data_IF_570745614953
#
_entry.id   IF_570745614953
#
_cell.length_a   1.000
_cell.length_b   1.000
_cell.length_c   1.000
_cell.angle_alpha   90.00
_cell.angle_beta   90.00
_cell.angle_gamma   90.00
#
_symmetry.space_group_name_H-M   'P 1'
#
loop_
_entity.id
_entity.type
_entity.pdbx_description
1 polymer ?
#
# COMPACT_ATOMS: atom_id res chain seq x y z
N UNK A 1 12.36 -28.70 4.65
CA UNK A 1 12.97 -27.54 5.24
C UNK A 1 12.51 -27.54 6.58
N UNK A 2 12.72 -27.66 8.15
CA UNK A 2 11.73 -27.40 9.01
C UNK A 2 11.50 -26.06 8.94
N UNK A 3 10.17 -25.87 9.02
CA UNK A 3 9.53 -24.33 8.93
C UNK A 3 9.27 -23.67 10.96
N UNK A 4 9.31 -22.52 10.83
CA UNK A 4 9.08 -22.20 12.37
C UNK A 4 7.83 -21.62 12.47
N UNK A 5 7.14 -22.30 13.10
CA UNK A 5 5.57 -22.07 13.07
C UNK A 5 5.32 -20.78 14.56
N UNK A 6 5.40 -19.68 14.27
CA UNK A 6 4.46 -18.63 14.99
C UNK A 6 3.14 -18.73 15.58
N UNK A 7 3.02 -19.01 16.98
CA UNK A 7 1.83 -18.76 17.49
C UNK A 7 1.21 -17.18 17.64
N UNK A 8 0.30 -16.97 16.54
CA UNK A 8 -0.28 -15.84 16.82
C UNK A 8 -1.52 -15.94 17.57
N UNK A 9 -1.86 -15.03 18.31
CA UNK A 9 -3.30 -14.84 18.40
C UNK A 9 -4.51 -14.76 17.75
N UNK A 10 -5.75 -15.31 18.52
CA UNK A 10 -6.96 -15.02 17.69
C UNK A 10 -7.44 -13.45 16.74
N UNK A 11 -6.83 -12.29 18.41
CA UNK A 11 -7.31 -11.09 18.09
C UNK A 11 -6.27 -10.82 16.58
N UNK A 12 -4.97 -10.86 16.53
CA UNK A 12 -4.24 -10.69 15.96
C UNK A 12 -4.90 -10.92 14.17
N UNK A 13 -4.99 -12.22 14.42
CA UNK A 13 -5.89 -12.56 12.49
C UNK A 13 -7.16 -11.81 12.26
N UNK A 14 -7.87 -11.92 13.12
CA UNK A 14 -9.29 -11.12 12.79
C UNK A 14 -8.87 -9.69 12.50
N UNK A 15 -8.05 -9.07 13.76
CA UNK A 15 -7.85 -7.19 13.30
C UNK A 15 -7.28 -7.35 11.50
N UNK A 16 -6.67 -8.54 11.54
CA UNK A 16 -5.90 -8.65 9.70
C UNK A 16 -6.97 -9.26 8.53
N UNK A 17 -7.63 -9.94 9.28
CA UNK A 17 -8.46 -10.63 7.87
C UNK A 17 -9.98 -9.85 7.71
N UNK A 18 -11.11 -9.69 9.10
CA UNK A 18 -12.21 -9.83 8.71
C UNK A 18 -13.14 -8.66 8.06
N UNK A 19 -12.10 -7.74 8.50
CA UNK A 19 -12.61 -6.05 6.78
C UNK A 19 -12.56 -6.99 5.66
N UNK A 20 -11.90 -7.81 5.19
CA UNK A 20 -11.74 -8.21 3.87
C UNK A 20 -12.39 -9.48 3.67
N UNK A 21 -12.87 -10.35 4.85
CA UNK A 21 -13.56 -11.27 4.33
C UNK A 21 -14.71 -11.69 5.26
N UNK A 22 -15.29 -11.16 6.29
CA UNK A 22 -16.27 -11.25 6.98
C UNK A 22 -17.27 -10.43 6.66
N UNK A 23 -17.98 -10.72 5.22
CA UNK A 23 -18.91 -10.19 4.22
C UNK A 23 -20.08 -11.02 3.92
N UNK A 24 -21.39 -10.32 4.69
CA UNK A 24 -22.40 -11.32 4.51
C UNK A 24 -23.26 -10.76 3.08
N UNK A 25 -22.57 -9.38 2.08
CA UNK A 25 -22.81 -9.42 1.03
C UNK A 25 -22.30 -9.87 -0.03
N UNK A 26 -22.73 -10.05 -0.99
CA UNK A 26 -22.88 -11.03 -2.05
C UNK A 26 -22.61 -10.40 -3.39
N UNK A 27 -22.90 -9.09 -3.49
CA UNK A 27 -22.71 -8.26 -4.77
C UNK A 27 -20.90 -7.95 -4.71
N UNK A 28 -20.90 -8.28 -6.32
CA UNK A 28 -19.58 -8.46 -6.77
C UNK A 28 -19.01 -6.50 -6.80
N UNK A 29 -18.94 -5.91 -5.88
CA UNK A 29 -18.89 -4.54 -5.22
C UNK A 29 -17.43 -4.66 -5.79
N UNK A 30 -16.11 -5.30 -5.88
CA UNK A 30 -14.68 -4.88 -6.00
C UNK A 30 -14.68 -5.76 -7.39
N UNK A 31 -15.77 -6.09 -8.31
CA UNK A 31 -15.28 -6.44 -9.97
C UNK A 31 -15.24 -5.10 -10.36
N UNK A 32 -13.93 -4.49 -10.42
CA UNK A 32 -13.99 -3.37 -11.66
C UNK A 32 -13.22 -3.75 -13.09
N UNK A 33 -13.70 -4.73 -13.18
CA UNK A 33 -13.84 -5.35 -14.89
C UNK A 33 -12.56 -5.94 -15.09
N UNK A 34 -11.92 -6.55 -13.83
CA UNK A 34 -11.03 -8.01 -13.52
C UNK A 34 -10.93 -9.03 -13.21
N UNK A 35 -12.59 -9.18 -12.93
CA UNK A 35 -13.18 -10.40 -12.80
C UNK A 35 -14.49 -10.91 -13.41
N UNK A 36 -15.10 -12.22 -13.22
CA UNK A 36 -16.21 -12.19 -13.03
C UNK A 36 -17.21 -12.38 -12.30
N UNK A 37 -18.31 -11.78 -12.72
CA UNK A 37 -19.55 -11.66 -11.04
C UNK A 37 -19.57 -12.62 -10.04
N UNK A 38 -19.27 -13.79 -10.63
CA UNK A 38 -19.11 -15.26 -9.99
C UNK A 38 -17.89 -15.33 -8.62
N UNK A 39 -16.99 -14.54 -9.61
CA UNK A 39 -15.45 -15.36 -8.57
C UNK A 39 -16.06 -14.55 -7.50
N UNK A 40 -15.51 -15.46 -6.30
CA UNK A 40 -15.33 -15.23 -5.17
C UNK A 40 -14.90 -13.93 -4.62
N UNK A 41 -13.68 -13.71 -5.32
CA UNK A 41 -13.32 -12.40 -4.85
C UNK A 41 -13.87 -11.45 -5.66
N UNK A 42 -14.61 -10.92 -6.57
CA UNK A 42 -15.23 -9.87 -6.58
C UNK A 42 -16.25 -9.65 -5.63
N UNK A 43 -16.47 -10.08 -4.88
CA UNK A 43 -16.95 -9.60 -2.94
C UNK A 43 -15.92 -8.77 -1.91
N UNK A 44 -14.65 -9.32 -2.85
CA UNK A 44 -13.45 -9.18 -1.44
C UNK A 44 -12.52 -7.52 -1.78
N UNK A 45 -12.97 -7.15 -0.84
CA UNK A 45 -11.69 -5.77 -0.89
C UNK A 45 -10.57 -6.56 -0.62
N UNK A 46 -9.38 -5.88 -1.38
CA UNK A 46 -7.85 -5.94 -1.43
C UNK A 46 -7.74 -7.35 -1.27
N UNK A 47 -7.88 -8.25 -2.69
CA UNK A 47 -7.77 -9.95 -2.05
C UNK A 47 -6.30 -10.25 -2.11
N UNK A 48 -5.51 -9.20 -2.74
CA UNK A 48 -3.96 -9.21 -3.02
C UNK A 48 -2.94 -9.08 -1.58
N UNK A 49 -3.70 -8.72 -0.24
CA UNK A 49 -3.29 -9.02 1.09
C UNK A 49 -3.35 -10.41 1.40
N UNK A 50 -3.69 -11.51 0.75
CA UNK A 50 -3.83 -12.45 1.06
C UNK A 50 -2.58 -13.92 0.32
N UNK A 51 -1.83 -14.52 1.50
CA UNK A 51 -1.74 -14.30 2.82
C UNK A 51 -1.10 -12.81 3.25
N UNK A 52 -1.70 -12.81 4.48
CA UNK A 52 -1.06 -11.64 5.17
C UNK A 52 0.88 -11.84 5.31
N UNK A 53 1.51 -10.77 4.92
CA UNK A 53 2.59 -10.96 5.22
C UNK A 53 2.96 -9.82 5.78
N UNK A 54 3.95 -9.76 7.14
CA UNK A 54 4.39 -8.76 8.21
C UNK A 54 5.94 -8.76 8.30
N UNK A 55 6.02 -8.01 9.29
CA UNK A 55 7.53 -7.57 9.82
C UNK A 55 7.88 -9.08 10.65
N UNK A 56 9.15 -9.52 10.94
CA UNK A 56 8.55 -10.43 11.59
C UNK A 56 10.15 -9.80 12.99
N UNK A 57 9.71 -10.11 14.70
CA UNK A 57 10.73 -9.85 14.75
C UNK A 57 10.85 -10.37 16.48
N UNK A 58 11.06 -11.38 16.85
CA UNK A 58 11.58 -11.73 18.62
C UNK A 58 11.31 -10.82 19.76
N UNK A 59 11.87 -9.48 19.32
CA UNK A 59 11.64 -8.63 20.42
C UNK A 59 12.85 -8.67 21.19
N UNK A 60 14.09 -9.59 20.74
CA UNK A 60 15.05 -9.97 21.18
C UNK A 60 17.06 -9.51 20.37
N UNK A 61 16.69 -9.81 19.28
CA UNK A 61 17.80 -9.79 18.48
C UNK A 61 17.18 -9.02 16.91
N UNK A 62 16.93 -7.77 16.61
CA UNK A 62 16.63 -7.28 15.49
C UNK A 62 17.41 -7.55 14.11
N UNK A 63 18.66 -8.29 14.57
CA UNK A 63 19.45 -8.26 13.06
C UNK A 63 19.25 -9.70 12.75
N UNK A 64 18.91 -10.35 13.65
CA UNK A 64 18.54 -12.19 13.10
C UNK A 64 17.12 -12.00 12.39
N UNK A 65 16.22 -11.68 13.34
CA UNK A 65 14.41 -11.33 12.93
C UNK A 65 14.14 -10.21 11.75
N UNK A 66 15.46 -9.62 11.15
CA UNK A 66 15.53 -9.02 10.13
C UNK A 66 15.55 -9.69 8.60
N UNK A 67 15.98 -10.64 8.76
CA UNK A 67 16.23 -11.43 7.41
C UNK A 67 14.56 -12.13 7.07
N UNK A 68 13.59 -12.00 7.95
CA UNK A 68 12.57 -12.48 8.19
C UNK A 68 11.03 -11.83 7.81
N UNK A 69 10.25 -12.48 7.15
CA UNK A 69 8.52 -12.40 7.67
C UNK A 69 7.58 -13.03 8.06
N UNK A 70 7.12 -12.62 8.93
CA UNK A 70 5.81 -13.14 9.03
C UNK A 70 4.59 -13.38 8.15
N UNK A 71 4.37 -14.95 7.44
CA UNK A 71 3.38 -15.28 6.85
C UNK A 71 2.38 -15.51 7.69
N UNK A 72 1.30 -15.55 7.68
CA UNK A 72 -0.34 -15.47 7.95
C UNK A 72 -1.43 -15.93 6.99
N UNK A 73 -1.67 -17.38 6.72
CA UNK A 73 -2.20 -17.97 5.79
C UNK A 73 -3.55 -18.14 6.55
N UNK A 74 -4.77 -17.17 6.16
CA UNK A 74 -6.09 -17.65 6.46
C UNK A 74 -7.25 -18.03 5.55
N UNK A 75 -7.95 -19.36 5.66
CA UNK A 75 -8.84 -19.67 5.21
C UNK A 75 -9.90 -19.69 5.99
N UNK A 76 -11.08 -19.15 5.02
CA UNK A 76 -12.64 -18.57 5.26
C UNK A 76 -13.44 -20.06 4.70
N UNK A 77 -14.18 -20.88 5.91
CA UNK A 77 -14.71 -21.91 5.19
C UNK A 77 -16.42 -21.22 4.72
N UNK A 78 -16.10 -21.92 3.56
CA UNK A 78 -17.65 -21.42 2.41
C UNK A 78 -18.77 -22.33 3.15
N UNK A 79 -19.63 -21.59 3.12
CA UNK A 79 -20.95 -22.73 3.80
C UNK A 79 -21.44 -22.86 5.07
N UNK A 80 -22.24 -23.52 5.35
CA UNK A 80 -22.49 -23.64 6.91
C UNK A 80 -21.89 -24.80 7.62
N UNK A 81 -21.23 -26.08 6.60
CA UNK A 81 -20.26 -26.94 7.48
C UNK A 81 -19.14 -26.96 7.68
N UNK A 82 -18.62 -26.57 8.60
CA UNK A 82 -17.10 -26.72 9.01
C UNK A 82 -16.36 -27.98 8.04
N UNK A 83 -15.37 -27.67 8.21
CA UNK A 83 -14.46 -28.68 7.58
C UNK A 83 -13.60 -29.54 8.58
N UNK A 84 -13.44 -30.74 8.69
CA UNK A 84 -12.93 -31.78 9.41
C UNK A 84 -11.14 -31.37 9.35
N UNK A 85 -10.54 -31.08 9.03
CA UNK A 85 -9.24 -30.23 8.92
C UNK A 85 -8.99 -29.29 7.42
N UNK A 86 -7.80 -28.05 7.95
CA UNK A 86 -7.28 -27.75 7.12
C UNK A 86 -5.78 -27.67 7.11
N UNK A 87 -5.21 -27.62 6.40
CA UNK A 87 -3.87 -27.79 6.16
C UNK A 87 -3.66 -26.91 5.02
N UNK A 88 -1.81 -26.36 4.91
CA UNK A 88 -1.59 -25.63 3.73
C UNK A 88 -0.40 -26.40 3.50
N UNK A 89 0.41 -26.29 2.26
CA UNK A 89 1.22 -27.16 1.30
C UNK A 89 2.23 -26.01 0.53
N UNK A 90 3.29 -25.91 0.54
CA UNK A 90 3.71 -24.75 -0.10
C UNK A 90 5.07 -24.93 -0.28
N UNK A 91 5.75 -24.21 -1.08
CA UNK A 91 7.53 -24.34 -1.58
C UNK A 91 7.86 -23.45 0.12
N UNK A 92 7.59 -23.04 0.54
CA UNK A 92 8.20 -22.78 2.09
C UNK A 92 8.40 -23.92 3.25
N UNK A 93 7.69 -25.11 2.77
CA UNK A 93 7.78 -25.95 3.49
C UNK A 93 7.83 -27.36 2.80
N UNK A 94 8.42 -28.71 3.10
CA UNK A 94 8.29 -29.50 2.97
C UNK A 94 6.63 -30.06 2.02
N UNK A 95 6.69 -30.71 0.72
CA UNK A 95 5.62 -30.24 0.10
C UNK A 95 4.60 -31.32 0.28
N UNK A 96 5.02 -32.70 0.89
CA UNK A 96 4.09 -33.70 1.19
C UNK A 96 3.89 -33.82 2.68
N UNK A 97 3.86 -32.38 3.27
CA UNK A 97 3.67 -32.60 4.69
C UNK A 97 2.88 -31.35 5.10
N UNK A 98 1.49 -31.69 4.88
CA UNK A 98 0.59 -30.42 5.21
C UNK A 98 0.58 -29.92 6.47
N UNK A 99 0.97 -28.98 6.70
CA UNK A 99 0.68 -27.89 8.09
C UNK A 99 -0.48 -27.68 8.18
N UNK A 100 -0.88 -28.01 9.38
CA UNK A 100 -2.09 -27.69 9.87
C UNK A 100 -2.55 -26.60 10.48
N UNK A 101 -3.75 -25.71 9.93
CA UNK A 101 -4.18 -24.63 10.27
C UNK A 101 -5.23 -24.52 11.63
N UNK A 102 -5.17 -23.65 12.74
CA UNK A 102 -5.92 -24.00 14.19
C UNK A 102 -7.15 -23.18 13.38
N UNK A 103 -8.29 -23.41 14.38
CA UNK A 103 -9.76 -22.80 14.20
C UNK A 103 -9.12 -21.20 15.04
N UNK A 104 -9.72 -20.17 14.70
CA UNK A 104 -9.94 -18.95 14.52
C UNK A 104 -10.93 -18.55 15.65
N UNK A 105 -11.38 -18.41 17.24
CA UNK A 105 -12.22 -17.99 17.48
C UNK A 105 -12.64 -16.06 17.98
N UNK A 106 -13.75 -15.59 18.23
CA UNK A 106 -14.02 -14.68 18.62
C UNK A 106 -14.83 -14.60 20.20
N UNK A 107 -14.48 -14.05 20.83
CA UNK A 107 -14.87 -14.56 22.35
C UNK A 107 -15.50 -15.90 22.64
N UNK A 108 -14.01 -17.17 22.02
CA UNK A 108 -14.42 -18.36 22.41
C UNK A 108 -15.37 -19.18 21.58
N UNK A 109 -16.42 -18.13 20.87
CA UNK A 109 -16.99 -18.67 19.20
C UNK A 109 -16.37 -18.99 18.04
N UNK A 110 -16.77 -19.98 17.19
CA UNK A 110 -15.75 -19.89 15.70
C UNK A 110 -16.59 -19.33 14.92
N UNK A 111 -15.52 -18.56 14.53
CA UNK A 111 -15.44 -17.70 13.18
C UNK A 111 -15.81 -18.00 11.81
N UNK A 112 -15.16 -19.59 11.64
CA UNK A 112 -15.44 -20.08 10.49
C UNK A 112 -13.85 -19.80 10.13
N UNK A 113 -12.78 -19.04 10.64
CA UNK A 113 -11.95 -18.92 10.16
C UNK A 113 -10.79 -19.67 10.48
N UNK A 114 -9.70 -20.15 9.46
CA UNK A 114 -9.03 -21.01 9.97
C UNK A 114 -7.41 -20.41 9.69
N UNK A 115 -6.10 -20.81 10.09
CA UNK A 115 -5.39 -19.54 10.30
C UNK A 115 -3.78 -20.59 10.55
N UNK A 116 -2.58 -20.23 10.14
CA UNK A 116 -1.50 -20.30 10.44
C UNK A 116 -0.40 -19.65 10.15
N UNK A 117 0.41 -19.29 11.28
CA UNK A 117 1.25 -18.43 10.99
C UNK A 117 2.95 -19.12 10.50
N UNK A 118 3.36 -18.48 10.04
CA UNK A 118 4.61 -18.80 9.74
C UNK A 118 5.70 -18.36 9.71
N UNK A 119 7.23 -18.38 9.99
CA UNK A 119 8.40 -17.43 9.41
C UNK A 119 9.29 -18.06 8.20
N UNK A 120 9.40 -17.02 8.09
CA UNK A 120 9.75 -17.26 5.97
C UNK A 120 10.51 -16.13 5.71
N UNK A 121 11.83 -16.66 5.04
CA UNK A 121 13.04 -15.48 4.62
C UNK A 121 12.37 -14.29 3.83
N UNK A 122 12.97 -13.33 3.53
CA UNK A 122 12.43 -11.98 3.12
C UNK A 122 12.96 -12.12 1.55
N UNK A 123 12.28 -11.48 0.99
CA UNK A 123 12.84 -11.51 -0.71
C UNK A 123 12.86 -12.61 -1.50
N UNK A 124 12.22 -13.63 -1.05
CA UNK A 124 11.33 -14.82 -1.90
C UNK A 124 9.97 -14.68 -2.25
N UNK A 125 9.73 -15.72 -3.04
CA UNK A 125 8.20 -15.76 -3.63
C UNK A 125 8.31 -17.69 -3.59
N UNK A 126 6.94 -17.67 -3.06
CA UNK A 126 6.21 -18.94 -2.66
C UNK A 126 4.97 -19.66 -3.63
N UNK A 127 4.64 -20.93 -3.61
CA UNK A 127 3.75 -21.09 -4.10
C UNK A 127 2.95 -22.10 -3.05
N UNK A 128 2.01 -22.40 -3.23
CA UNK A 128 0.76 -22.91 -1.87
C UNK A 128 -0.52 -23.41 -2.57
N UNK A 129 -0.67 -24.38 -1.55
CA UNK A 129 -2.34 -24.41 -2.29
C UNK A 129 -2.98 -25.22 -0.24
N UNK A 130 -4.24 -24.84 -0.04
CA UNK A 130 -5.16 -25.27 1.09
C UNK A 130 -4.89 -26.94 0.67
N UNK A 131 -5.06 -27.63 1.53
CA UNK A 131 -5.49 -28.63 1.80
C UNK A 131 -6.96 -29.35 2.90
N UNK A 132 -8.13 -29.06 2.46
CA UNK A 132 -9.28 -29.15 3.11
C UNK A 132 -9.91 -30.29 2.60
N UNK A 133 -10.01 -31.04 4.07
CA UNK A 133 -10.72 -32.35 3.80
C UNK A 133 -9.92 -33.53 3.19
N UNK A 134 -8.72 -33.47 2.97
CA UNK A 134 -7.88 -34.36 2.02
C UNK A 134 -7.63 -33.82 0.68
N UNK A 135 -8.45 -32.74 -0.01
CA UNK A 135 -8.83 -32.19 -0.85
C UNK A 135 -7.81 -30.82 -1.10
N UNK A 136 -6.57 -30.91 -2.26
CA UNK A 136 -5.96 -29.31 -2.55
C UNK A 136 -6.89 -28.70 -3.52
N UNK A 137 -6.76 -27.73 -2.70
CA UNK A 137 -7.66 -26.03 -3.28
C UNK A 137 -6.92 -24.91 -3.48
N UNK A 138 -7.04 -24.65 -4.41
CA UNK A 138 -6.33 -22.65 -4.76
C UNK A 138 -6.86 -21.95 -3.49
N UNK A 139 -6.18 -21.28 -2.99
CA UNK A 139 -6.38 -19.95 -2.16
C UNK A 139 -7.75 -19.42 -2.73
N UNK A 140 -8.96 -19.58 -2.55
CA UNK A 140 -10.10 -18.96 -2.88
C UNK A 140 -9.84 -17.47 -3.01
N UNK A 141 -9.48 -16.70 -1.96
CA UNK A 141 -9.23 -15.16 -1.65
C UNK A 141 -7.96 -14.80 -2.51
N UNK A 142 -6.81 -15.36 -2.81
CA UNK A 142 -5.62 -14.93 -3.38
C UNK A 142 -5.44 -14.85 -4.72
N UNK A 143 -5.34 -13.66 -5.34
CA UNK A 143 -5.62 -12.99 -6.55
C UNK A 143 -4.35 -13.47 -7.49
N UNK A 144 -3.13 -13.73 -6.71
CA UNK A 144 -1.60 -14.02 -7.46
C UNK A 144 -1.96 -15.56 -7.53
N UNK A 145 -1.82 -16.09 -9.07
CA UNK A 145 -1.48 -17.41 -9.12
C UNK A 145 -0.75 -17.85 -10.52
N UNK A 146 -0.03 -18.79 -10.20
CA UNK A 146 0.98 -19.60 -11.41
C UNK A 146 0.58 -20.79 -11.44
N UNK A 147 0.83 -20.96 -13.11
CA UNK A 147 0.73 -22.29 -13.81
C UNK A 147 2.07 -22.62 -13.57
N UNK A 148 2.68 -24.41 -13.01
CA UNK A 148 3.72 -24.59 -13.05
C UNK A 148 3.78 -25.48 -14.42
N UNK A 149 5.05 -25.94 -14.47
CA UNK A 149 5.46 -26.85 -15.56
C UNK A 149 4.36 -28.24 -16.31
N UNK A 150 3.55 -28.40 -15.15
CA UNK A 150 3.00 -29.42 -14.90
C UNK A 150 1.58 -29.20 -15.20
N UNK A 151 1.07 -28.16 -15.47
CA UNK A 151 0.11 -27.16 -15.83
C UNK A 151 -0.45 -27.01 -14.68
N UNK A 152 -0.52 -27.48 -13.30
CA UNK A 152 -1.26 -27.17 -12.25
C UNK A 152 -1.29 -25.65 -11.75
N UNK A 153 -2.34 -25.10 -11.76
CA UNK A 153 -2.63 -23.91 -10.85
C UNK A 153 -2.24 -23.81 -9.44
N UNK A 154 -1.67 -22.57 -8.91
CA UNK A 154 -1.24 -22.51 -7.61
C UNK A 154 -1.44 -21.73 -6.92
N UNK A 155 -1.76 -21.17 -5.73
CA UNK A 155 -1.50 -19.52 -5.16
C UNK A 155 -0.38 -19.10 -5.05
N UNK A 156 0.30 -17.89 -5.21
CA UNK A 156 1.31 -17.34 -4.91
C UNK A 156 1.35 -16.30 -4.02
N UNK A 157 2.71 -16.21 -3.33
CA UNK A 157 2.82 -14.60 -2.55
C UNK A 157 4.43 -14.34 -2.63
N UNK A 158 4.46 -13.45 -2.13
CA UNK A 158 6.08 -12.67 -1.86
C UNK A 158 6.25 -12.57 -0.84
N UNK A 159 7.62 -12.39 -0.19
CA UNK A 159 7.71 -11.93 1.16
C UNK A 159 8.75 -10.81 0.63
N UNK A 160 8.39 -9.90 1.66
CA UNK A 160 8.67 -8.38 1.24
C UNK A 160 10.47 -7.93 1.56
N UNK A 161 11.41 -7.15 0.80
CA UNK A 161 12.43 -7.22 0.98
C UNK A 161 12.43 -5.67 1.64
N UNK A 162 12.80 -5.41 2.76
CA UNK A 162 13.47 -3.90 3.59
C UNK A 162 12.32 -3.73 4.63
N UNK A 163 13.06 -3.08 5.80
CA UNK A 163 12.53 -2.91 7.07
C UNK A 163 13.56 -1.74 7.88
N UNK A 164 13.72 -0.71 6.85
CA UNK A 164 14.15 0.41 7.33
C UNK A 164 13.32 1.81 7.70
N UNK A 165 13.10 2.11 9.15
CA UNK A 165 11.99 3.16 9.04
C UNK A 165 11.58 3.86 8.28
N UNK A 166 13.04 4.86 7.98
CA UNK A 166 13.01 5.92 7.33
C UNK A 166 14.42 6.11 6.35
N UNK A 167 14.31 6.47 5.27
CA UNK A 167 15.33 6.79 4.31
C UNK A 167 15.77 8.00 3.91
N UNK A 168 14.94 9.03 4.19
CA UNK A 168 15.54 10.53 4.09
C UNK A 168 15.85 10.78 4.98
N UNK A 169 16.71 11.47 5.17
CA UNK A 169 17.81 12.64 5.73
C UNK A 169 16.60 14.02 5.62
N UNK A 170 16.32 14.91 6.62
CA UNK A 170 15.48 15.97 6.68
C UNK A 170 15.42 16.63 5.56
N UNK A 171 16.80 16.85 5.43
CA UNK A 171 17.02 17.84 3.76
C UNK A 171 17.01 17.30 2.59
N UNK A 172 16.81 15.82 2.27
CA UNK A 172 15.92 15.02 1.67
C UNK A 172 14.77 15.04 1.06
N UNK A 173 14.06 14.96 2.89
CA UNK A 173 12.90 15.43 2.69
C UNK A 173 12.25 16.70 2.45
N UNK A 174 12.44 18.08 2.75
CA UNK A 174 12.28 18.92 2.46
C UNK A 174 12.67 19.43 0.98
N UNK A 175 13.36 18.58 -0.07
CA UNK A 175 13.35 19.20 -1.42
C UNK A 175 12.53 17.71 -1.87
N UNK A 176 12.41 17.10 -1.29
CA UNK A 176 11.12 15.83 -1.64
C UNK A 176 9.50 16.41 -2.23
N UNK A 177 9.45 17.29 -0.48
CA UNK A 177 8.11 17.87 -0.10
C UNK A 177 7.85 19.15 -1.55
N UNK A 178 8.75 20.01 -1.76
CA UNK A 178 8.65 21.14 -2.80
C UNK A 178 8.57 20.70 -4.27
N UNK A 179 9.43 19.48 -4.29
CA UNK A 179 8.98 19.08 -5.71
C UNK A 179 7.30 18.19 -5.95
N UNK A 180 7.21 17.60 -4.75
CA UNK A 180 5.84 17.39 -4.63
C UNK A 180 4.52 18.30 -4.57
N UNK A 181 4.87 19.20 -4.11
CA UNK A 181 4.07 20.40 -3.95
C UNK A 181 4.18 21.13 -5.28
N UNK A 182 5.11 21.03 -6.35
CA UNK A 182 4.97 21.49 -7.59
C UNK A 182 3.88 20.46 -8.48
N UNK A 183 4.25 19.29 -7.99
CA UNK A 183 3.42 18.26 -9.00
C UNK A 183 1.63 18.28 -8.81
N UNK A 184 1.54 18.41 -7.68
CA UNK A 184 0.25 18.08 -7.26
C UNK A 184 -1.32 19.10 -7.56
N UNK A 185 -1.96 18.88 -8.35
CA UNK A 185 -3.08 19.82 -9.18
C UNK A 185 -3.64 20.67 -8.06
N UNK A 186 -3.60 20.64 -6.75
CA UNK A 186 -4.19 21.37 -5.72
C UNK A 186 -3.63 22.85 -5.95
N UNK A 187 -2.53 23.50 -6.60
CA UNK A 187 -2.80 24.71 -6.58
C UNK A 187 -2.98 25.53 -7.87
N UNK A 188 -3.92 24.61 -8.83
CA UNK A 188 -4.76 25.54 -9.30
C UNK A 188 -5.70 26.39 -8.65
N UNK A 189 -6.07 27.35 -9.69
CA UNK A 189 -7.79 28.03 -8.43
C UNK A 189 -8.35 27.10 -8.73
N UNK A 190 -9.16 26.11 -9.60
CA UNK A 190 -9.84 25.15 -9.82
C UNK A 190 -9.56 23.88 -8.53
N UNK A 191 -8.43 23.48 -8.09
CA UNK A 191 -7.60 22.69 -7.09
C UNK A 191 -8.03 23.31 -5.50
N UNK A 192 -7.60 24.68 -5.79
CA UNK A 192 -7.94 25.46 -4.54
C UNK A 192 -9.13 25.50 -4.07
N UNK A 193 -10.23 26.32 -4.88
CA UNK A 193 -11.40 26.33 -4.76
C UNK A 193 -11.58 24.97 -4.42
N UNK A 194 -11.77 23.50 -4.90
CA UNK A 194 -12.49 21.86 -4.66
C UNK A 194 -11.54 22.25 -3.21
N UNK A 195 -10.59 22.03 -2.77
CA UNK A 195 -10.01 21.63 -1.38
C UNK A 195 -10.71 22.68 -0.34
N UNK A 196 -11.18 23.61 -0.60
CA UNK A 196 -11.81 24.88 0.19
C UNK A 196 -13.22 24.82 0.29
N UNK A 197 -13.87 24.23 -1.08
CA UNK A 197 -15.48 23.79 -0.59
C UNK A 197 -15.12 22.74 0.27
N UNK A 198 -14.79 21.53 -0.37
CA UNK A 198 -14.59 20.14 0.27
C UNK A 198 -14.57 20.24 2.17
N UNK A 199 -12.85 21.15 2.49
CA UNK A 199 -13.03 21.03 3.66
C UNK A 199 -13.88 22.12 4.28
N UNK A 200 -14.43 23.04 3.83
CA UNK A 200 -15.56 23.68 4.57
C UNK A 200 -16.80 23.21 4.40
N UNK A 201 -17.52 22.11 3.90
CA UNK A 201 -18.46 21.25 3.96
C UNK A 201 -18.31 20.54 4.98
N UNK A 202 -17.25 19.67 5.03
CA UNK A 202 -16.89 19.39 6.56
C UNK A 202 -17.13 19.93 7.76
N UNK A 203 -18.09 19.46 8.73
CA UNK A 203 -18.88 20.10 9.46
C UNK A 203 -17.66 20.14 10.86
N UNK A 204 -18.32 21.70 11.65
CA UNK A 204 -17.19 21.70 12.63
C UNK A 204 -16.76 20.70 13.50
N UNK A 205 -17.95 19.41 14.28
CA UNK A 205 -17.15 18.74 14.49
C UNK A 205 -16.44 17.69 13.74
N UNK A 206 -16.88 17.03 12.79
CA UNK A 206 -16.13 16.28 11.94
C UNK A 206 -14.76 16.70 11.77
N UNK A 207 -14.24 18.19 11.73
CA UNK A 207 -13.01 18.80 11.60
C UNK A 207 -11.78 18.31 12.76
N UNK A 208 -12.81 18.20 13.86
CA UNK A 208 -12.02 17.80 15.63
C UNK A 208 -11.97 16.70 15.96
N UNK A 209 -12.96 16.02 15.05
CA UNK A 209 -12.46 14.01 15.70
C UNK A 209 -11.97 13.34 14.22
N UNK A 210 -11.87 13.74 13.16
CA UNK A 210 -11.14 13.11 11.92
C UNK A 210 -10.15 13.39 11.45
N UNK A 211 -9.73 14.83 11.72
CA UNK A 211 -8.68 15.60 11.15
C UNK A 211 -7.77 16.13 12.26
N UNK A 212 -7.49 16.10 13.25
CA UNK A 212 -7.23 17.18 14.31
C UNK A 212 -5.70 16.64 13.94
N UNK A 213 -5.17 15.50 13.96
CA UNK A 213 -3.60 15.12 12.99
C UNK A 213 -3.32 14.78 11.76
N UNK A 214 -4.32 14.97 10.91
CA UNK A 214 -4.08 14.51 9.78
C UNK A 214 -3.69 15.68 8.89
N UNK A 215 -2.30 15.51 8.10
CA UNK A 215 -1.72 16.14 6.97
C UNK A 215 -3.20 16.67 5.41
N UNK A 216 -3.07 18.18 5.75
CA UNK A 216 -4.35 18.07 4.27
C UNK A 216 -3.83 17.53 3.13
N UNK A 217 -4.44 17.51 2.21
CA UNK A 217 -4.01 16.71 0.43
C UNK A 217 -3.04 17.96 0.05
N UNK A 218 -3.50 19.32 0.12
CA UNK A 218 -2.36 20.46 -0.18
C UNK A 218 -1.22 20.55 0.43
N UNK A 219 -1.25 19.44 1.23
CA UNK A 219 0.39 19.52 2.40
C UNK A 219 1.04 18.58 1.65
N UNK A 220 1.62 18.74 0.43
CA UNK A 220 2.79 17.52 0.45
C UNK A 220 3.64 16.71 1.12
N UNK A 221 3.72 17.16 2.01
CA UNK A 221 4.08 16.50 3.31
C UNK A 221 3.12 14.71 3.53
N UNK A 222 1.88 14.53 2.77
CA UNK A 222 1.18 13.17 3.21
C UNK A 222 1.90 12.17 1.86
N UNK A 223 2.24 13.09 0.63
CA UNK A 223 2.96 12.50 -0.49
C UNK A 223 4.16 12.56 -0.69
N UNK A 224 5.33 13.00 0.67
CA UNK A 224 6.34 13.17 0.51
C UNK A 224 6.87 11.50 1.81
N UNK A 225 5.92 11.86 2.77
CA UNK A 225 5.83 10.94 3.57
C UNK A 225 5.59 9.35 2.65
N UNK A 226 4.47 9.05 1.84
CA UNK A 226 4.14 8.23 1.29
C UNK A 226 5.60 7.82 0.70
N UNK A 227 6.11 8.63 -0.27
CA UNK A 227 7.59 8.16 -1.16
C UNK A 227 8.48 7.66 -0.10
N UNK A 228 8.86 8.25 1.34
CA UNK A 228 9.75 7.58 1.94
C UNK A 228 9.72 6.26 2.23
N UNK A 229 7.92 5.75 2.80
CA UNK A 229 7.42 4.41 3.01
C UNK A 229 7.95 3.48 1.85
N UNK A 230 6.79 4.02 0.50
CA UNK A 230 7.26 2.49 -0.33
C UNK A 230 8.91 2.87 -1.16
N UNK A 231 9.85 3.67 -0.74
CA UNK A 231 11.67 3.64 -0.62
C UNK A 231 11.68 2.44 0.20
N UNK A 232 11.08 2.66 1.20
CA UNK A 232 11.93 1.53 2.64
C UNK A 232 11.39 0.15 2.27
N UNK A 233 10.24 -0.07 1.16
CA UNK A 233 10.01 -0.98 1.24
C UNK A 233 9.49 -1.87 -0.08
N UNK A 234 8.56 -1.59 -1.19
CA UNK A 234 8.10 -2.10 -2.12
C UNK A 234 8.96 -1.45 -3.45
N UNK A 235 9.69 0.05 -3.17
CA UNK A 235 10.25 0.91 -4.29
C UNK A 235 11.71 0.84 -3.88
N UNK A 236 11.89 0.00 -2.74
CA UNK A 236 13.48 0.12 -2.36
C UNK A 236 14.87 0.39 -3.34
N UNK A 237 14.89 -0.16 -4.53
CA UNK A 237 15.52 -0.70 -5.84
C UNK A 237 15.84 0.83 -6.27
N UNK A 238 14.38 1.63 -6.17
CA UNK A 238 15.02 3.33 -6.66
C UNK A 238 15.64 4.31 -5.67
N UNK A 239 16.02 3.31 -4.23
CA UNK A 239 16.36 4.85 -3.22
C UNK A 239 17.28 5.42 -3.41
N UNK A 240 18.54 4.52 -4.43
CA UNK A 240 19.87 5.03 -4.43
C UNK A 240 19.34 6.14 -6.18
N UNK A 241 18.45 5.83 -6.42
CA UNK A 241 18.06 7.11 -7.71
C UNK A 241 18.08 8.66 -6.96
N UNK A 242 16.90 8.52 -6.04
CA UNK A 242 16.74 9.14 -5.20
C UNK A 242 17.69 9.78 -4.67
N UNK A 243 18.89 9.32 -3.84
CA UNK A 243 20.01 9.57 -2.73
C UNK A 243 20.54 10.82 -3.96
N UNK A 244 21.11 9.64 -5.11
CA UNK A 244 21.58 10.64 -6.18
C UNK A 244 21.22 11.66 -6.64
N UNK A 245 19.86 11.90 -7.25
CA UNK A 245 18.87 13.12 -7.62
C UNK A 245 19.09 14.16 -6.75
N UNK A 246 18.49 14.13 -5.47
CA UNK A 246 18.45 14.22 -4.74
C UNK A 246 19.69 15.35 -3.98
N UNK A 247 20.82 14.63 -3.96
CA UNK A 247 22.10 15.62 -3.79
C UNK A 247 22.27 16.32 -4.87
N UNK A 248 22.28 15.76 -6.02
CA UNK A 248 22.66 16.89 -7.40
C UNK A 248 21.47 17.81 -7.33
N UNK A 249 20.53 17.86 -6.96
CA UNK A 249 19.26 18.83 -7.20
C UNK A 249 19.82 20.11 -5.60
N UNK A 250 20.43 19.55 -4.54
CA UNK A 250 20.29 20.15 -3.18
C UNK A 250 21.99 20.98 -4.19
N UNK A 251 23.05 20.36 -4.40
CA UNK A 251 24.13 20.90 -5.32
C UNK A 251 23.67 22.33 -6.19
N UNK A 252 23.13 22.08 -6.82
CA UNK A 252 22.52 22.74 -8.02
C UNK A 252 21.69 24.26 -7.56
N UNK A 253 20.61 23.98 -6.23
CA UNK A 253 20.25 25.11 -5.74
C UNK A 253 20.82 25.92 -5.22
N UNK A 254 21.99 25.20 -4.24
CA UNK A 254 22.94 25.79 -3.54
C UNK A 254 23.89 26.99 -4.23
N UNK A 255 24.04 26.36 -5.15
CA UNK A 255 24.93 27.21 -6.83
C UNK A 255 24.19 28.31 -7.30
N UNK A 256 23.00 28.07 -7.58
CA UNK A 256 21.89 29.06 -8.26
C UNK A 256 21.85 30.16 -6.97
N UNK A 257 22.20 29.85 -5.31
CA UNK A 257 21.86 30.99 -4.28
C UNK A 257 22.24 30.62 -3.29
N UNK A 258 23.71 30.76 -3.02
CA UNK A 258 24.64 30.44 -1.97
C UNK A 258 24.33 30.96 -0.74
N UNK A 259 23.66 31.92 -0.69
CA UNK A 259 23.05 32.21 0.67
C UNK A 259 21.87 31.86 1.60
N UNK A 260 21.00 30.94 0.60
CA UNK A 260 19.56 30.28 1.30
C UNK A 260 19.77 28.78 1.21
N UNK A 261 19.07 27.93 1.91
CA UNK A 261 19.30 26.62 2.13
C UNK A 261 18.32 25.97 1.13
N UNK A 262 17.85 25.07 0.63
CA UNK A 262 17.26 24.09 -0.22
C UNK A 262 15.92 24.17 0.31
N UNK A 263 15.20 24.55 1.14
CA UNK A 263 13.85 24.54 1.88
C UNK A 263 13.48 25.45 1.64
N UNK A 264 14.06 26.63 2.00
CA UNK A 264 13.61 28.03 1.99
C UNK A 264 14.16 28.68 0.43
N UNK A 265 14.53 28.10 -0.29
CA UNK A 265 14.65 29.04 -1.92
C UNK A 265 13.39 28.72 -2.36
N UNK A 266 13.42 30.31 -3.42
CA UNK A 266 11.80 30.39 -3.54
C UNK A 266 11.16 29.17 -4.61
N UNK A 267 9.99 29.69 -5.22
CA UNK A 267 9.21 28.31 -6.04
C UNK A 267 9.51 28.75 -7.15
N UNK A 268 9.86 29.89 -7.83
CA UNK A 268 10.48 29.95 -9.58
C UNK A 268 11.68 29.45 -9.61
N UNK A 269 12.34 29.19 -8.81
CA UNK A 269 13.69 28.76 -8.82
C UNK A 269 13.30 27.13 -9.10
N UNK A 270 12.79 26.57 -8.18
CA UNK A 270 12.25 24.77 -8.31
C UNK A 270 11.68 24.25 -9.43
N UNK A 271 10.55 25.93 -9.76
CA UNK A 271 10.08 25.79 -11.20
C UNK A 271 10.81 25.70 -12.58
N UNK A 272 11.80 26.31 -12.28
CA UNK A 272 12.74 26.57 -13.37
C UNK A 272 13.99 25.24 -13.57
N UNK A 273 13.87 24.49 -12.16
CA UNK A 273 14.97 23.29 -12.34
C UNK A 273 13.89 22.25 -12.64
N UNK A 274 12.95 21.86 -12.22
CA UNK A 274 11.32 21.45 -12.95
C UNK A 274 11.58 21.25 -14.00
N UNK A 275 11.92 22.41 -14.76
CA UNK A 275 11.68 22.87 -16.43
C UNK A 275 12.97 22.20 -17.09
N UNK A 276 13.87 22.27 -16.61
CA UNK A 276 15.25 21.83 -16.99
C UNK A 276 15.25 20.64 -17.07
N UNK A 277 14.77 19.53 -15.77
CA UNK A 277 15.15 18.34 -15.85
C UNK A 277 14.07 17.71 -16.37
N UNK A 278 12.80 17.88 -17.19
CA UNK A 278 11.66 17.89 -18.11
C UNK A 278 12.48 17.71 -19.35
N UNK A 279 13.36 18.72 -19.75
CA UNK A 279 13.86 19.05 -21.07
C UNK A 279 15.30 17.87 -20.50
N UNK A 280 15.72 17.19 -19.85
CA UNK A 280 17.18 16.31 -19.73
C UNK A 280 18.26 17.59 -19.98
N UNK A 281 18.07 18.95 -19.40
CA UNK A 281 19.04 19.81 -20.25
C UNK A 281 19.22 20.75 -18.94
N UNK A 282 19.94 20.07 -17.72
CA UNK A 282 19.59 21.00 -16.56
C UNK A 282 21.10 21.32 -16.04
N UNK A 283 21.73 22.82 -15.94
CA UNK A 283 23.11 23.22 -16.11
C UNK A 283 23.50 22.87 -14.19
N UNK A 284 24.76 22.49 -14.51
CA UNK A 284 25.60 21.63 -13.29
C UNK A 284 25.13 20.27 -12.93
N UNK A 285 24.21 19.74 -13.64
CA UNK A 285 24.02 18.42 -13.53
C UNK A 285 24.80 17.26 -13.45
N UNK A 286 25.33 16.42 -13.28
CA UNK A 286 26.39 15.24 -13.63
C UNK A 286 25.81 14.14 -13.90
N UNK A 287 25.55 14.22 -15.24
CA UNK A 287 25.28 12.96 -16.32
C UNK A 287 25.96 12.13 -16.23
N UNK A 288 27.27 11.95 -15.63
CA UNK A 288 28.04 10.68 -15.18
C UNK A 288 27.30 9.77 -14.24
N UNK A 289 26.96 10.37 -13.21
CA UNK A 289 26.48 9.86 -12.18
C UNK A 289 24.69 9.72 -11.88
N UNK A 290 24.21 10.41 -13.31
CA UNK A 290 22.82 9.98 -13.11
C UNK A 290 22.44 10.55 -14.59
N UNK A 291 22.11 9.63 -15.80
CA UNK A 291 22.38 10.27 -16.70
C UNK A 291 20.78 11.02 -17.54
N UNK A 292 19.70 10.66 -16.93
CA UNK A 292 18.10 11.08 -17.12
C UNK A 292 17.73 11.83 -16.30
N UNK A 293 17.97 13.00 -16.39
CA UNK A 293 16.84 13.61 -15.08
C UNK A 293 15.46 13.81 -15.29
N UNK A 294 15.10 13.51 -16.37
CA UNK A 294 13.66 13.34 -16.91
C UNK A 294 13.23 12.27 -16.74
N UNK A 295 13.92 10.95 -16.62
CA UNK A 295 13.45 9.47 -16.03
C UNK A 295 13.49 9.52 -14.44
N UNK A 296 14.32 10.47 -13.47
CA UNK A 296 13.40 10.80 -12.34
C UNK A 296 12.54 11.55 -11.99
N UNK A 297 12.48 12.55 -12.50
CA UNK A 297 11.16 13.29 -12.72
C UNK A 297 9.98 12.97 -13.06
N UNK A 298 9.95 11.57 -13.95
CA UNK A 298 8.90 11.00 -14.03
C UNK A 298 8.50 9.59 -13.40
N UNK A 299 9.27 8.96 -12.71
CA UNK A 299 9.65 8.41 -11.05
C UNK A 299 9.05 9.12 -9.77
N UNK A 300 9.15 10.51 -9.76
CA UNK A 300 9.04 11.56 -8.88
C UNK A 300 7.75 11.51 -9.33
N UNK A 301 6.90 11.62 -10.12
CA UNK A 301 5.62 12.09 -10.97
C UNK A 301 4.91 10.67 -10.31
N UNK A 302 5.01 9.53 -10.83
CA UNK A 302 4.62 8.17 -10.47
C UNK A 302 4.02 7.87 -9.02
N UNK A 303 5.46 8.59 -7.85
CA UNK A 303 5.06 8.13 -7.10
C UNK A 303 4.31 9.21 -5.92
N UNK A 304 4.46 10.57 -6.43
CA UNK A 304 3.62 11.63 -5.92
C UNK A 304 1.95 11.06 -6.08
N UNK A 305 1.89 10.73 -7.31
CA UNK A 305 0.44 11.10 -7.64
C UNK A 305 -0.20 9.27 -6.97
N UNK A 306 0.66 8.09 -7.38
CA UNK A 306 0.09 7.46 -6.31
C UNK A 306 -0.36 7.54 -4.55
N UNK A 307 0.94 8.18 -3.82
CA UNK A 307 0.54 8.84 -2.69
C UNK A 307 -0.85 9.59 -2.67
N UNK A 308 -0.82 10.35 -3.18
CA UNK A 308 -1.94 11.31 -3.41
C UNK A 308 -3.25 10.50 -3.45
N UNK A 309 -3.54 9.56 -4.57
CA UNK A 309 -4.86 8.64 -4.46
C UNK A 309 -4.34 7.56 -4.05
N UNK A 310 -3.30 6.91 -3.70
CA UNK A 310 -3.32 5.45 -2.83
C UNK A 310 -4.79 6.21 -1.84
N UNK A 311 -4.92 4.20 -0.99
CA UNK A 311 -5.50 4.16 0.00
C UNK A 311 -5.25 5.08 1.69
N UNK A 312 -5.61 5.74 2.14
CA UNK A 312 -5.44 6.95 3.51
C UNK A 312 -4.36 6.41 4.07
N UNK A 313 -4.17 4.83 4.66
CA UNK A 313 -3.38 4.42 5.50
C UNK A 313 -1.78 3.83 5.06
N UNK A 314 -1.50 4.43 3.58
CA UNK A 314 -0.56 4.57 3.02
C UNK A 314 0.22 6.18 3.39
N UNK A 315 -0.78 6.79 3.80
CA UNK A 315 -0.26 8.31 4.25
C UNK A 315 -0.63 9.38 3.26
N UNK A 316 -0.99 9.29 2.13
CA UNK A 316 -0.92 10.51 1.37
C UNK A 316 -2.13 10.64 0.87
N UNK A 317 -3.43 10.34 1.17
CA UNK A 317 -5.12 10.38 0.58
C UNK A 317 -5.60 10.76 1.93
N UNK A 318 -5.64 11.12 3.02
CA UNK A 318 -6.04 10.95 4.25
C UNK A 318 -7.55 11.65 4.45
N UNK A 319 -8.31 11.38 4.62
CA UNK A 319 -10.16 11.59 5.03
C UNK A 319 -10.37 11.30 3.43
N UNK A 320 -9.76 10.63 2.05
CA UNK A 320 -10.40 9.96 1.08
C UNK A 320 -10.55 11.32 0.05
N UNK A 321 -9.77 12.91 0.55
CA UNK A 321 -10.14 14.14 -0.11
C UNK A 321 -9.62 13.63 -2.02
N UNK A 322 -8.35 13.23 -2.05
CA UNK A 322 -8.21 13.03 -3.35
C UNK A 322 -8.98 11.76 -4.23
N UNK A 323 -9.88 10.94 -3.68
CA UNK A 323 -10.64 10.04 -4.38
C UNK A 323 -11.68 11.12 -4.70
N UNK A 324 -12.46 11.89 -3.69
CA UNK A 324 -13.10 12.69 -3.77
C UNK A 324 -12.55 13.71 -4.89
N UNK A 325 -11.90 14.21 -5.14
CA UNK A 325 -11.05 15.37 -6.26
C UNK A 325 -11.30 14.52 -7.76
N UNK A 326 -11.17 13.21 -7.68
CA UNK A 326 -11.34 12.32 -8.44
C UNK A 326 -12.78 11.87 -9.31
N UNK A 327 -13.56 12.13 -8.19
CA UNK A 327 -14.83 11.48 -8.54
C UNK A 327 -15.98 12.88 -8.93
N UNK A 328 -15.32 13.97 -8.55
CA UNK A 328 -15.61 15.36 -9.68
C UNK A 328 -15.13 15.41 -10.53
N UNK A 329 -13.62 14.87 -11.17
CA UNK A 329 -13.19 15.30 -12.07
C UNK A 329 -13.40 14.38 -13.23
N UNK A 330 -13.55 13.40 -13.03
CA UNK A 330 -14.03 12.08 -13.94
C UNK A 330 -15.67 11.87 -13.60
N UNK A 331 -16.02 12.45 -14.73
CA UNK A 331 -17.72 12.46 -15.19
C UNK A 331 -17.72 12.11 -16.26
N UNK A 332 -18.75 11.10 -16.60
CA UNK A 332 -19.25 11.18 -18.08
C UNK A 332 -20.35 12.12 -18.40
N UNK A 333 -20.71 11.91 -20.07
CA UNK A 333 -21.45 13.56 -20.27
C UNK A 333 -22.54 13.75 -19.49
N UNK A 334 -23.70 12.81 -18.82
CA UNK A 334 -24.11 12.78 -18.27
C UNK A 334 -24.07 13.94 -16.51
N UNK A 335 -22.65 14.14 -16.22
CA UNK A 335 -22.51 14.63 -15.20
C UNK A 335 -22.35 13.18 -14.13
N UNK A 336 -22.51 12.11 -14.61
CA UNK A 336 -22.23 11.15 -13.56
C UNK A 336 -21.18 10.55 -13.15
N UNK A 337 -20.90 10.40 -11.94
CA UNK A 337 -19.13 9.97 -11.97
C UNK A 337 -19.09 8.40 -12.11
N UNK A 338 -17.38 8.27 -12.64
CA UNK A 338 -17.00 7.71 -13.67
C UNK A 338 -15.79 6.95 -12.43
N UNK A 339 -15.63 7.61 -11.03
CA UNK A 339 -14.75 7.41 -10.07
C UNK A 339 -15.91 7.20 -8.61
N UNK A 340 -16.69 6.01 -8.82
CA UNK A 340 -17.69 6.08 -7.25
C UNK A 340 -16.62 5.36 -6.62
N UNK A 341 -15.75 6.16 -5.63
CA UNK A 341 -15.36 5.44 -4.36
C UNK A 341 -15.68 5.17 -3.35
N UNK A 342 -17.46 5.63 -2.93
CA UNK A 342 -18.25 5.77 -1.90
C UNK A 342 -18.76 4.13 -1.99
N UNK A 343 -19.13 3.89 -3.22
CA UNK A 343 -19.51 2.66 -3.16
C UNK A 343 -18.45 1.29 -2.51
N UNK A 344 -17.20 1.90 -3.00
CA UNK A 344 -16.13 1.03 -2.07
C UNK A 344 -16.26 0.95 -0.65
N UNK A 345 -16.68 1.87 -0.14
CA UNK A 345 -16.17 2.08 1.63
C UNK A 345 -17.80 1.55 2.14
N UNK A 346 -17.48 0.80 3.28
CA UNK A 346 -18.58 -0.64 3.63
C UNK A 346 -18.50 -0.15 5.42
N UNK A 347 -19.57 -0.18 5.83
CA UNK A 347 -19.51 -0.27 7.49
C UNK A 347 -18.82 -1.87 7.92
N UNK A 348 -18.81 -1.84 8.70
CA UNK A 348 -19.19 -0.83 10.14
C UNK A 348 -17.64 0.19 10.55
N UNK A 349 -16.68 -0.11 9.19
CA UNK A 349 -15.64 0.57 9.69
C UNK A 349 -15.88 2.03 8.39
N UNK A 350 -16.24 1.39 7.64
CA UNK A 350 -16.49 2.60 6.49
C UNK A 350 -17.26 3.91 6.93
N UNK A 351 -17.88 3.82 7.66
CA UNK A 351 -18.34 5.41 8.40
C UNK A 351 -18.07 5.43 9.77
N UNK A 352 -17.45 4.48 10.33
CA UNK A 352 -16.78 4.92 12.13
C UNK A 352 -15.98 6.47 11.97
N UNK A 353 -16.68 6.98 12.68
CA UNK A 353 -15.46 8.53 13.27
C UNK A 353 -13.74 7.82 13.52
N UNK A 354 -13.44 7.15 14.09
CA UNK A 354 -12.86 6.72 14.49
C UNK A 354 -11.76 6.22 12.95
N UNK A 355 -12.56 5.60 12.09
CA UNK A 355 -10.96 5.47 10.85
C UNK A 355 -11.38 6.39 10.34
N UNK A 356 -9.72 6.55 10.56
CA UNK A 356 -10.04 8.12 9.73
C UNK A 356 -9.33 7.57 8.46
N UNK A 357 -9.01 6.43 7.53
CA UNK A 357 -8.48 5.45 6.52
C UNK A 357 -8.00 4.50 6.39
#
# INVERSE_FOLDING_TARGET
>A
MAIEILQTDDQYVLNHCTKFLARDNTDPRHNFGQLSDDDPRSRIAEPWRFPIIDSYSDGNDFVKSYSSNVVTFVYQQPGATPPKNVAVIGTFANLYEPIPLKPVNFVGEPTGYYALSIIVPKGQFHTYKFIVDGQAIIDPVNPQRTQLDNGQLWSRFFTQLCTEPLNFEDWEFDIVARLVDHILPFRTKEGENFLNRYYNFLGKQDKQVQYAYAYRLDESVGAANFIDNILAREENHHLIDYKICLGQISRILRQRNPYVEPKDVSKELYIDLYNEMATNKVNGWNYQQYQEPLFFLQLLRRHTFTGAFSHPKYGGNVGGTGWAYLSERYTDKSGKTLFDWRRAIEAPLGLNSDYRG
#
